data_IF_381955583795
#
_entry.id   IF_381955583795
#
_cell.length_a   1.000
_cell.length_b   1.000
_cell.length_c   1.000
_cell.angle_alpha   90.00
_cell.angle_beta   90.00
_cell.angle_gamma   90.00
#
_symmetry.space_group_name_H-M   'P 1'
#
loop_
_entity.id
_entity.type
_entity.pdbx_description
1 polymer ?
#
# COMPACT_ATOMS: atom_id res chain seq x y z
N UNK A 1 -59.18 1.53 14.83
CA UNK A 1 -58.20 2.59 14.93
C UNK A 1 -56.72 2.40 14.42
N UNK A 2 -56.47 3.29 13.94
CA UNK A 2 -55.25 3.28 12.69
C UNK A 2 -53.80 2.86 13.39
N UNK A 3 -53.42 2.20 11.56
CA UNK A 3 -51.71 1.47 11.95
C UNK A 3 -50.80 2.89 12.46
N UNK A 4 -49.67 2.43 12.95
CA UNK A 4 -48.69 2.84 13.12
C UNK A 4 -47.57 1.94 12.91
N UNK A 5 -47.14 1.34 11.45
CA UNK A 5 -46.05 0.86 11.54
C UNK A 5 -44.87 1.87 11.16
N UNK A 6 -43.99 1.60 12.35
CA UNK A 6 -42.76 2.38 12.27
C UNK A 6 -42.05 2.18 11.04
N UNK A 7 -41.93 2.30 9.76
CA UNK A 7 -40.99 2.82 8.96
C UNK A 7 -39.85 3.88 8.97
N UNK A 8 -39.09 2.20 9.17
CA UNK A 8 -37.38 2.49 9.15
C UNK A 8 -37.20 3.47 7.59
N UNK A 9 -37.07 4.64 7.57
CA UNK A 9 -36.68 5.27 6.57
C UNK A 9 -34.91 4.57 6.22
N UNK A 10 -34.99 3.66 5.57
CA UNK A 10 -33.20 3.44 4.96
C UNK A 10 -33.31 4.44 3.98
N UNK A 11 -32.26 5.48 4.18
CA UNK A 11 -31.97 6.26 3.42
C UNK A 11 -30.60 5.99 2.49
N UNK A 12 -30.72 6.22 1.34
CA UNK A 12 -29.39 5.53 0.25
C UNK A 12 -28.07 7.06 0.22
N UNK A 13 -27.53 7.24 1.07
CA UNK A 13 -26.30 7.96 0.84
C UNK A 13 -25.79 7.81 -0.89
N UNK A 14 -25.71 8.55 -1.65
CA UNK A 14 -25.02 8.46 -2.40
C UNK A 14 -24.24 9.65 -2.69
N UNK A 15 -22.46 9.38 -2.53
CA UNK A 15 -21.66 10.04 -2.38
C UNK A 15 -20.94 10.19 -3.82
N UNK A 16 -21.15 11.06 -4.92
CA UNK A 16 -20.31 11.71 -6.15
C UNK A 16 -19.13 12.38 -6.08
N UNK A 17 -18.24 11.55 -6.50
CA UNK A 17 -17.09 12.31 -6.32
C UNK A 17 -16.68 12.94 -7.48
N UNK A 18 -16.37 14.56 -7.55
CA UNK A 18 -16.00 15.03 -8.87
C UNK A 18 -14.66 15.24 -8.58
N UNK A 19 -13.99 14.74 -10.06
CA UNK A 19 -12.63 15.13 -10.29
C UNK A 19 -12.49 16.39 -11.06
N UNK A 20 -11.56 17.68 -10.44
CA UNK A 20 -11.36 18.98 -11.19
C UNK A 20 -10.25 18.81 -11.30
N UNK A 21 -9.80 18.49 -12.77
CA UNK A 21 -8.67 18.69 -13.54
C UNK A 21 -8.66 20.31 -12.99
N UNK A 22 -7.45 20.17 -12.59
CA UNK A 22 -6.43 21.67 -12.39
C UNK A 22 -5.54 22.17 -13.87
N UNK A 23 -6.35 22.72 -14.81
CA UNK A 23 -5.28 22.89 -15.89
C UNK A 23 -4.23 23.76 -16.13
N UNK A 24 -3.78 24.13 -14.58
CA UNK A 24 -3.05 25.90 -14.49
C UNK A 24 -1.57 25.37 -15.03
N UNK A 25 -1.27 24.20 -15.02
CA UNK A 25 0.06 23.96 -15.63
C UNK A 25 0.54 23.65 -17.37
N UNK A 26 -0.59 24.10 -18.00
CA UNK A 26 -0.38 23.82 -19.36
C UNK A 26 -0.32 25.08 -20.15
N UNK A 27 0.86 25.60 -20.30
CA UNK A 27 1.24 26.83 -20.97
C UNK A 27 2.48 26.88 -20.76
N UNK A 28 3.64 26.89 -22.29
CA UNK A 28 4.61 27.59 -22.76
C UNK A 28 5.80 26.23 -22.75
N UNK A 29 6.00 25.75 -23.92
CA UNK A 29 7.40 25.96 -24.87
C UNK A 29 7.04 25.41 -26.48
N UNK A 30 6.47 25.81 -26.95
CA UNK A 30 6.54 25.83 -28.41
C UNK A 30 7.08 26.60 -29.08
N UNK A 31 8.09 26.20 -30.17
CA UNK A 31 8.84 26.30 -31.23
C UNK A 31 10.23 26.94 -31.34
N UNK A 32 11.43 26.06 -31.93
CA UNK A 32 12.64 26.23 -32.67
C UNK A 32 13.60 24.82 -31.90
N UNK A 33 13.88 24.24 -33.13
CA UNK A 33 14.35 24.32 -34.31
C UNK A 33 14.99 23.20 -35.34
N UNK A 34 14.50 22.93 -36.35
CA UNK A 34 14.84 21.98 -37.84
C UNK A 34 15.63 21.38 -37.60
N UNK A 35 15.92 20.26 -37.63
CA UNK A 35 16.81 19.31 -38.81
C UNK A 35 18.20 19.38 -38.70
N UNK A 36 18.66 18.30 -39.39
CA UNK A 36 18.32 17.22 -40.76
C UNK A 36 18.97 15.73 -40.48
N UNK A 37 18.31 15.13 -40.84
CA UNK A 37 18.75 13.83 -41.25
C UNK A 37 19.81 12.52 -40.66
N UNK A 38 18.79 11.36 -41.00
CA UNK A 38 19.43 10.00 -41.38
C UNK A 38 19.23 9.02 -40.70
N UNK A 39 18.37 8.36 -40.50
CA UNK A 39 18.08 6.70 -40.56
C UNK A 39 16.34 6.87 -40.82
N UNK A 40 16.38 5.95 -42.00
CA UNK A 40 15.57 5.05 -42.73
C UNK A 40 14.00 5.24 -41.67
N UNK A 41 12.99 5.29 -42.07
CA UNK A 41 11.58 4.66 -42.54
C UNK A 41 11.81 3.23 -42.19
N UNK A 42 11.59 2.37 -41.43
CA UNK A 42 10.86 1.13 -41.48
C UNK A 42 9.98 0.81 -40.69
N UNK A 43 8.93 1.93 -41.04
CA UNK A 43 7.67 2.09 -40.14
C UNK A 43 7.17 0.44 -41.10
N UNK A 44 7.19 -0.54 -40.69
CA UNK A 44 6.98 -1.54 -40.57
C UNK A 44 5.41 -1.47 -39.88
N UNK A 45 4.11 -1.49 -40.27
CA UNK A 45 2.68 -1.48 -39.96
C UNK A 45 2.75 -2.30 -39.18
N UNK A 46 3.22 -3.18 -38.06
CA UNK A 46 2.80 -3.87 -37.18
C UNK A 46 2.27 -3.67 -36.64
N UNK A 47 0.86 -4.48 -36.71
CA UNK A 47 -0.27 -5.02 -35.80
C UNK A 47 0.37 -4.50 -34.46
N UNK A 48 -0.17 -3.90 -33.27
CA UNK A 48 0.26 -3.77 -32.21
C UNK A 48 -0.02 -5.07 -31.06
N UNK A 49 0.69 -5.74 -30.75
CA UNK A 49 0.78 -7.23 -30.10
C UNK A 49 -0.32 -6.51 -28.99
N UNK A 50 -1.68 -7.95 -29.10
CA UNK A 50 -2.12 -8.06 -27.95
C UNK A 50 -1.28 -7.81 -26.49
N UNK A 51 -2.24 -7.82 -25.50
CA UNK A 51 -1.24 -7.97 -24.18
C UNK A 51 -0.72 -9.20 -24.06
N UNK A 52 0.35 -9.52 -23.35
CA UNK A 52 1.07 -11.14 -23.50
C UNK A 52 -0.20 -11.93 -21.99
N UNK A 53 -0.33 -12.67 -21.73
CA UNK A 53 -0.81 -13.69 -21.07
C UNK A 53 0.38 -13.95 -19.79
N UNK A 54 0.36 -14.05 -19.02
CA UNK A 54 1.09 -14.66 -17.81
C UNK A 54 1.01 -16.35 -18.12
N UNK A 55 2.82 -16.50 -18.01
CA UNK A 55 3.12 -17.76 -17.76
C UNK A 55 2.78 -18.57 -16.65
N UNK A 56 2.42 -19.83 -16.41
CA UNK A 56 2.27 -20.63 -15.49
C UNK A 56 3.15 -20.52 -13.74
N UNK A 57 4.14 -19.69 -14.37
CA UNK A 57 5.53 -19.94 -13.38
C UNK A 57 5.29 -18.64 -12.85
N UNK A 58 4.54 -17.23 -13.44
CA UNK A 58 4.51 -15.87 -13.06
C UNK A 58 2.76 -15.85 -12.57
N UNK A 59 2.27 -16.68 -13.22
CA UNK A 59 1.04 -16.84 -12.41
C UNK A 59 1.15 -17.41 -10.97
N UNK A 60 1.90 -18.37 -10.91
CA UNK A 60 1.98 -18.71 -9.14
C UNK A 60 2.80 -18.12 -8.66
N UNK A 61 3.95 -17.30 -9.03
CA UNK A 61 4.63 -15.89 -8.53
C UNK A 61 3.82 -15.20 -8.08
N UNK A 62 2.85 -14.86 -8.67
CA UNK A 62 1.64 -14.11 -8.30
C UNK A 62 0.77 -14.19 -7.25
N UNK A 63 0.36 -15.75 -7.47
CA UNK A 63 -0.71 -15.87 -6.38
C UNK A 63 -0.05 -16.32 -4.79
N UNK A 64 1.34 -16.38 -4.79
CA UNK A 64 2.36 -16.15 -3.84
C UNK A 64 2.05 -15.10 -3.29
N UNK A 65 2.64 -13.79 -4.23
CA UNK A 65 2.76 -12.77 -3.77
C UNK A 65 1.48 -11.99 -3.27
N UNK A 66 0.37 -12.87 -4.15
CA UNK A 66 -0.79 -12.36 -3.30
C UNK A 66 -1.61 -12.90 -2.16
N UNK A 67 -1.36 -14.26 -1.82
CA UNK A 67 -1.69 -14.86 -0.55
C UNK A 67 -0.30 -13.85 0.54
N UNK A 68 0.80 -13.44 0.37
CA UNK A 68 1.55 -12.66 1.34
C UNK A 68 1.21 -11.78 1.79
N UNK A 69 0.65 -10.86 0.33
CA UNK A 69 -0.13 -9.37 0.79
C UNK A 69 -1.07 -9.68 1.76
N UNK A 70 -1.99 -10.59 1.51
CA UNK A 70 -3.27 -11.24 1.96
C UNK A 70 -3.15 -11.26 3.32
N UNK A 71 -1.96 -12.14 4.02
CA UNK A 71 -1.30 -12.29 5.24
C UNK A 71 -0.79 -11.23 5.84
N UNK A 72 -0.59 -10.38 5.20
CA UNK A 72 0.30 -9.61 6.16
C UNK A 72 -1.11 -8.08 6.16
N UNK A 73 -1.61 -8.12 5.63
CA UNK A 73 -3.06 -7.40 5.67
C UNK A 73 -3.79 -7.58 6.70
N UNK A 74 -3.78 -8.97 7.14
CA UNK A 74 -4.65 -9.50 8.00
C UNK A 74 -4.03 -9.26 9.51
N UNK A 75 -2.55 -9.03 9.59
CA UNK A 75 -1.34 -9.00 10.37
C UNK A 75 -1.91 -7.53 10.87
N UNK A 76 -1.43 -6.74 9.95
CA UNK A 76 -1.83 -5.01 9.89
C UNK A 76 -3.33 -4.53 10.82
N UNK A 77 -4.17 -5.66 10.18
CA UNK A 77 -5.38 -5.45 11.08
C UNK A 77 -5.76 -5.85 12.34
N UNK A 78 -5.17 -7.09 12.27
CA UNK A 78 -4.91 -7.80 13.87
C UNK A 78 -3.93 -6.78 15.10
N UNK A 79 -3.38 -6.45 14.61
CA UNK A 79 -2.38 -5.29 14.99
C UNK A 79 -3.03 -4.05 15.59
N UNK A 80 -3.58 -3.70 14.36
CA UNK A 80 -4.63 -2.34 15.14
C UNK A 80 -5.43 -2.76 16.01
N UNK A 81 -6.23 -3.61 16.02
CA UNK A 81 -7.20 -4.01 16.53
C UNK A 81 -6.97 -4.53 18.17
N UNK A 82 -5.76 -5.15 17.94
CA UNK A 82 -5.18 -6.00 19.63
C UNK A 82 -4.53 -5.09 19.90
N UNK A 83 -3.47 -4.19 19.94
CA UNK A 83 -2.16 -3.64 20.05
C UNK A 83 -2.28 -2.23 20.16
N UNK A 84 -2.77 -1.60 18.66
CA UNK A 84 -2.62 -0.39 18.78
C UNK A 84 -3.71 0.75 18.92
N UNK A 85 -4.48 0.06 19.06
CA UNK A 85 -6.07 0.97 19.41
C UNK A 85 -6.06 0.70 21.05
N UNK A 86 -5.71 -0.11 21.96
CA UNK A 86 -6.12 -0.16 23.11
C UNK A 86 -4.89 0.43 23.80
N UNK A 87 -3.45 0.34 23.19
CA UNK A 87 -2.52 1.12 23.56
C UNK A 87 -2.54 2.79 23.33
N UNK A 88 -2.81 3.18 22.47
CA UNK A 88 -3.60 4.63 22.28
C UNK A 88 -4.67 5.27 23.32
N UNK A 89 -5.54 4.11 23.38
CA UNK A 89 -7.00 4.72 24.60
C UNK A 89 -6.08 4.97 25.96
N UNK A 90 -5.38 3.52 26.38
CA UNK A 90 -4.64 4.08 27.43
C UNK A 90 -3.59 5.06 27.55
N UNK A 91 -2.72 5.45 26.60
CA UNK A 91 -2.01 6.53 26.15
C UNK A 91 -2.36 7.65 26.43
N UNK A 92 -3.85 8.38 25.88
CA UNK A 92 -4.68 9.03 26.15
C UNK A 92 -5.13 9.09 27.62
N UNK A 93 -5.39 8.18 28.53
CA UNK A 93 -6.02 8.00 30.03
C UNK A 93 -4.72 8.19 30.76
N UNK A 94 -3.72 8.01 30.25
CA UNK A 94 -2.55 8.47 31.17
C UNK A 94 -2.42 9.88 30.88
N UNK A 95 -2.39 10.67 29.70
CA UNK A 95 -2.58 11.78 29.36
C UNK A 95 -3.18 12.55 30.14
N UNK A 96 -4.85 12.03 30.45
CA UNK A 96 -5.54 12.72 30.94
C UNK A 96 -5.52 12.86 33.01
N UNK A 97 -4.54 11.46 32.67
CA UNK A 97 -4.32 11.28 34.37
C UNK A 97 -3.37 12.50 35.33
N UNK A 98 -2.54 12.61 34.26
CA UNK A 98 -1.27 13.22 34.44
C UNK A 98 -1.83 15.05 34.50
N UNK A 99 -2.70 15.65 33.23
CA UNK A 99 -3.36 17.03 33.47
C UNK A 99 -4.11 17.13 34.27
N UNK A 100 -5.29 15.96 34.95
CA UNK A 100 -5.96 16.02 35.91
C UNK A 100 -5.55 16.04 37.39
N UNK A 101 -4.23 16.26 37.17
CA UNK A 101 -3.64 15.65 38.71
C UNK A 101 -3.69 14.17 39.54
N UNK A 102 -3.98 13.42 39.20
CA UNK A 102 -4.59 12.16 39.53
C UNK A 102 -3.51 11.39 40.20
N UNK A 103 -3.51 10.71 41.20
CA UNK A 103 -2.52 9.71 42.56
C UNK A 103 -1.59 9.18 41.04
N UNK A 104 0.04 9.25 42.01
CA UNK A 104 0.83 8.35 41.07
C UNK A 104 0.78 7.34 40.64
N UNK A 105 -0.48 6.71 41.70
CA UNK A 105 -0.60 5.31 41.45
C UNK A 105 -1.51 4.25 40.66
N UNK A 106 -2.55 5.41 40.09
CA UNK A 106 -3.44 5.39 38.67
C UNK A 106 -2.55 5.46 37.46
N UNK A 107 -1.49 6.67 37.35
CA UNK A 107 -0.69 6.55 36.47
C UNK A 107 0.38 5.15 36.37
N UNK A 108 1.11 4.91 37.35
CA UNK A 108 1.92 3.57 37.46
C UNK A 108 0.99 2.82 36.68
N UNK A 109 -0.24 2.40 37.03
CA UNK A 109 -0.95 1.00 36.76
C UNK A 109 -0.92 1.14 35.32
N UNK A 110 -1.59 2.36 34.86
CA UNK A 110 -1.93 2.71 33.09
C UNK A 110 -0.64 2.19 32.18
N UNK A 111 0.97 2.64 32.92
CA UNK A 111 2.06 2.51 32.49
C UNK A 111 2.52 0.92 32.54
N UNK A 112 2.24 0.35 33.56
CA UNK A 112 2.15 -1.23 33.78
C UNK A 112 1.66 -2.31 32.72
N UNK A 113 0.13 -1.58 32.29
CA UNK A 113 -0.79 -2.32 31.51
C UNK A 113 0.08 -2.08 30.19
N UNK A 114 0.44 -0.59 29.57
CA UNK A 114 0.74 -0.21 28.49
C UNK A 114 2.14 -1.28 27.90
N UNK A 115 3.03 -1.16 28.98
CA UNK A 115 4.09 -2.20 28.59
C UNK A 115 3.50 -3.72 28.72
N UNK A 116 3.08 -4.21 29.21
CA UNK A 116 2.36 -5.48 29.50
C UNK A 116 2.07 -6.05 28.03
N UNK A 117 0.96 -4.57 27.55
CA UNK A 117 0.19 -4.82 26.58
C UNK A 117 1.37 -4.66 24.85
N UNK A 118 2.60 -4.01 25.07
CA UNK A 118 3.65 -3.96 23.90
C UNK A 118 3.97 -4.94 23.87
N UNK A 119 4.97 -6.04 25.35
CA UNK A 119 5.73 -6.68 25.44
C UNK A 119 4.91 -7.89 24.90
N UNK A 120 3.48 -8.17 25.14
CA UNK A 120 2.48 -9.47 24.71
C UNK A 120 1.88 -9.28 23.39
N UNK A 121 1.59 -8.27 22.87
CA UNK A 121 0.42 -8.21 21.54
C UNK A 121 1.16 -7.34 20.70
N UNK A 122 2.09 -6.18 20.89
CA UNK A 122 2.55 -5.10 20.19
C UNK A 122 3.45 -6.09 19.16
N UNK A 123 5.16 -6.02 20.00
CA UNK A 123 6.24 -6.54 19.66
C UNK A 123 6.32 -7.95 18.84
N UNK A 124 5.81 -8.82 19.63
CA UNK A 124 5.67 -9.86 18.97
C UNK A 124 4.91 -10.13 17.03
N UNK A 125 3.99 -9.11 16.98
CA UNK A 125 3.15 -9.21 15.65
C UNK A 125 3.82 -8.72 15.04
N UNK A 126 4.95 -7.24 15.60
CA UNK A 126 5.63 -6.50 14.50
C UNK A 126 6.65 -7.06 14.29
N UNK A 127 7.32 -7.93 14.97
CA UNK A 127 8.24 -8.85 14.14
C UNK A 127 7.82 -10.05 13.20
N UNK A 128 7.01 -10.47 13.48
CA UNK A 128 6.29 -11.52 12.52
C UNK A 128 5.95 -10.91 11.11
N UNK A 129 5.20 -9.35 11.66
CA UNK A 129 5.24 -8.76 10.67
C UNK A 129 6.60 -8.33 9.63
N UNK A 130 7.08 -7.87 10.40
CA UNK A 130 8.52 -7.68 9.34
C UNK A 130 9.09 -9.08 8.79
N UNK A 131 9.26 -10.41 9.10
CA UNK A 131 9.33 -11.54 8.35
C UNK A 131 8.56 -11.34 7.45
N UNK A 132 6.94 -11.41 7.35
CA UNK A 132 6.19 -11.71 6.48
C UNK A 132 6.32 -10.50 5.25
N UNK A 133 6.61 -9.44 5.59
CA UNK A 133 7.40 -8.16 4.79
C UNK A 133 8.74 -8.25 4.46
N UNK A 134 9.56 -9.00 4.60
CA UNK A 134 10.90 -9.59 4.09
C UNK A 134 10.83 -10.74 2.75
N UNK A 135 10.12 -11.40 3.22
CA UNK A 135 9.51 -12.21 2.69
C UNK A 135 8.99 -12.44 1.18
N UNK A 136 7.88 -11.14 1.56
CA UNK A 136 7.00 -10.54 0.20
C UNK A 136 7.90 -9.55 -0.78
N UNK A 137 9.18 -9.05 -0.01
CA UNK A 137 10.21 -7.85 -1.14
C UNK A 137 10.79 -8.82 -1.42
N UNK A 138 11.31 -10.51 -1.30
CA UNK A 138 12.08 -11.05 -1.67
C UNK A 138 11.26 -12.06 -3.16
N UNK A 139 9.65 -11.95 -3.25
CA UNK A 139 8.98 -12.52 -3.56
C UNK A 139 8.77 -11.51 -4.83
N UNK A 140 8.56 -10.28 -4.45
CA UNK A 140 7.84 -8.82 -5.35
C UNK A 140 9.07 -8.57 -6.98
N UNK A 141 10.39 -8.69 -5.84
CA UNK A 141 11.68 -8.33 -7.15
C UNK A 141 11.69 -9.10 -8.19
N UNK A 142 12.12 -10.50 -8.07
CA UNK A 142 12.06 -11.36 -9.05
C UNK A 142 10.94 -11.21 -10.01
N UNK A 143 9.72 -11.13 -9.48
CA UNK A 143 8.34 -10.96 -10.23
C UNK A 143 8.57 -9.55 -10.75
N UNK A 144 8.70 -8.85 -10.52
CA UNK A 144 8.68 -7.46 -11.39
C UNK A 144 9.49 -7.71 -12.33
N UNK A 145 11.06 -7.75 -12.28
CA UNK A 145 12.20 -8.32 -13.22
C UNK A 145 11.65 -9.09 -14.10
N UNK A 146 10.76 -10.29 -14.32
CA UNK A 146 10.06 -11.22 -14.84
C UNK A 146 8.92 -10.52 -15.59
N UNK A 147 8.05 -9.58 -15.27
CA UNK A 147 7.04 -9.29 -15.82
C UNK A 147 7.39 -7.98 -16.88
N UNK A 148 8.32 -7.10 -16.20
CA UNK A 148 9.15 -6.53 -17.24
C UNK A 148 9.53 -7.09 -18.65
N UNK A 149 10.05 -8.18 -18.11
CA UNK A 149 11.05 -8.55 -19.31
C UNK A 149 9.72 -9.18 -20.60
N UNK A 150 8.72 -9.80 -20.04
CA UNK A 150 7.33 -10.31 -21.08
C UNK A 150 7.00 -9.34 -21.77
N UNK A 151 6.33 -8.42 -20.87
CA UNK A 151 6.17 -7.18 -21.33
C UNK A 151 6.42 -6.08 -22.23
N UNK A 152 7.99 -6.33 -22.65
CA UNK A 152 8.63 -5.70 -23.25
C UNK A 152 8.62 -5.61 -24.65
N UNK A 153 7.96 -6.67 -25.42
CA UNK A 153 8.29 -6.94 -26.63
C UNK A 153 6.52 -6.45 -27.06
N UNK A 154 5.42 -6.41 -26.12
CA UNK A 154 4.59 -5.51 -26.08
C UNK A 154 4.42 -4.76 -26.65
N UNK A 155 5.46 -3.66 -25.37
CA UNK A 155 5.44 -2.45 -25.51
C UNK A 155 6.11 -1.46 -26.60
N UNK A 156 7.19 -2.61 -27.42
CA UNK A 156 8.06 -2.18 -28.19
C UNK A 156 6.75 -2.38 -29.82
N UNK A 157 6.17 -3.00 -29.40
CA UNK A 157 5.22 -3.40 -30.77
C UNK A 157 3.82 -1.92 -30.78
N UNK A 158 3.80 -0.92 -29.81
CA UNK A 158 2.85 -0.07 -30.16
C UNK A 158 3.91 1.03 -30.66
N UNK A 159 2.61 1.58 -31.20
CA UNK A 159 3.23 3.26 -31.49
C UNK A 159 3.84 3.91 -30.80
N UNK A 160 4.57 5.00 -31.22
CA UNK A 160 5.67 5.28 -30.28
C UNK A 160 5.36 5.91 -29.15
N UNK A 161 3.88 7.15 -29.22
CA UNK A 161 3.33 7.92 -28.24
C UNK A 161 3.32 7.07 -26.99
N UNK A 162 2.55 5.82 -27.68
CA UNK A 162 1.69 4.90 -26.31
C UNK A 162 3.18 3.90 -25.78
N UNK A 163 4.28 3.47 -26.74
CA UNK A 163 5.33 2.45 -26.27
C UNK A 163 6.22 3.64 -25.11
N UNK A 164 6.05 4.76 -25.30
CA UNK A 164 6.69 6.19 -24.45
C UNK A 164 6.08 5.95 -23.12
N UNK A 165 4.59 6.02 -22.76
CA UNK A 165 3.79 5.87 -21.79
C UNK A 165 3.82 5.36 -21.09
N UNK A 166 3.34 3.55 -21.71
CA UNK A 166 3.90 2.65 -21.31
C UNK A 166 5.24 2.04 -20.80
N UNK A 167 6.31 2.43 -21.38
CA UNK A 167 7.48 2.36 -20.77
C UNK A 167 7.60 3.47 -19.06
N UNK A 168 6.97 4.62 -19.67
CA UNK A 168 7.12 5.51 -18.31
C UNK A 168 6.34 4.47 -17.38
N UNK A 169 5.24 4.20 -17.57
CA UNK A 169 4.33 3.31 -16.56
C UNK A 169 5.28 2.28 -15.86
N UNK A 170 6.10 1.62 -16.75
CA UNK A 170 6.89 0.59 -16.02
C UNK A 170 8.29 1.52 -14.90
N UNK A 171 8.49 2.39 -15.29
CA UNK A 171 9.63 3.06 -14.79
C UNK A 171 9.22 3.12 -13.69
N UNK A 172 7.78 4.07 -13.60
CA UNK A 172 7.64 4.69 -11.95
C UNK A 172 6.84 3.58 -11.00
N UNK A 173 6.38 2.55 -12.01
CA UNK A 173 6.08 1.12 -10.55
C UNK A 173 7.28 0.52 -10.27
N UNK A 174 7.80 0.85 -11.03
CA UNK A 174 9.71 -0.35 -10.69
C UNK A 174 10.18 0.84 -9.74
N UNK A 175 10.64 1.80 -9.61
CA UNK A 175 10.70 3.17 -8.92
C UNK A 175 10.15 2.94 -7.37
N UNK A 176 8.41 2.99 -7.44
CA UNK A 176 8.03 2.48 -6.14
C UNK A 176 8.22 1.36 -5.62
N UNK A 177 8.19 0.35 -6.36
CA UNK A 177 8.82 -0.91 -6.26
C UNK A 177 9.93 -0.74 -4.46
N UNK A 178 10.89 -0.04 -5.45
CA UNK A 178 12.35 0.15 -5.56
C UNK A 178 12.15 1.13 -3.95
N UNK A 179 11.54 2.18 -3.98
CA UNK A 179 11.47 3.11 -2.57
C UNK A 179 10.43 2.57 -1.33
N UNK A 180 9.61 1.55 -1.68
CA UNK A 180 9.19 0.75 -0.71
C UNK A 180 9.42 -0.39 -0.22
N UNK A 181 10.36 -1.10 -0.82
CA UNK A 181 11.63 -1.88 -0.42
C UNK A 181 12.21 -1.80 0.51
N UNK A 182 12.94 -0.28 0.21
CA UNK A 182 14.15 0.56 0.73
C UNK A 182 13.35 0.87 2.52
N UNK A 183 11.82 1.19 2.70
CA UNK A 183 11.39 1.53 3.26
C UNK A 183 11.39 0.00 4.11
N UNK A 184 10.84 -0.66 3.88
CA UNK A 184 10.77 -1.76 4.78
C UNK A 184 12.02 -2.68 5.25
N UNK A 185 12.99 -2.69 4.47
CA UNK A 185 14.07 -3.29 4.76
C UNK A 185 15.30 -2.34 5.97
N UNK A 186 14.80 -1.19 5.72
CA UNK A 186 15.26 -0.25 6.75
C UNK A 186 14.53 -0.43 8.21
N UNK A 187 12.88 -0.51 7.78
CA UNK A 187 12.12 -0.57 9.49
C UNK A 187 12.49 -1.72 9.97
N UNK A 188 12.92 -2.78 9.04
CA UNK A 188 13.23 -4.78 9.62
C UNK A 188 14.67 -4.24 10.34
N UNK A 189 15.54 -3.23 9.88
CA UNK A 189 17.07 -3.25 10.50
C UNK A 189 16.98 -2.48 11.65
N UNK A 190 16.16 -1.26 11.73
CA UNK A 190 15.88 -1.17 12.58
C UNK A 190 15.64 -1.59 13.94
N UNK A 191 15.27 -2.48 14.27
CA UNK A 191 14.51 -3.15 15.00
C UNK A 191 13.92 -2.53 15.93
N UNK A 192 12.86 -3.19 16.85
CA UNK A 192 12.07 -2.19 17.83
C UNK A 192 12.00 -3.18 19.50
N UNK A 193 13.01 -2.13 19.77
CA UNK A 193 13.27 -2.63 21.18
C UNK A 193 12.59 -1.29 21.92
N UNK A 194 10.86 -2.03 22.06
CA UNK A 194 10.28 -1.29 23.16
C UNK A 194 10.23 -2.17 24.39
N UNK A 195 11.09 -2.89 24.64
CA UNK A 195 11.05 -3.49 25.90
C UNK A 195 11.04 -3.04 27.37
N UNK A 196 11.55 -1.58 26.86
CA UNK A 196 11.87 -0.72 28.08
C UNK A 196 11.52 0.96 28.09
N UNK A 197 11.32 1.45 27.12
CA UNK A 197 11.18 2.92 26.99
C UNK A 197 9.56 3.31 26.51
N UNK A 198 8.11 3.78 27.00
CA UNK A 198 7.14 4.10 26.20
C UNK A 198 7.51 5.37 25.87
N UNK A 199 8.59 5.84 25.97
CA UNK A 199 8.50 6.96 25.62
C UNK A 199 8.73 7.09 23.85
N UNK A 200 8.88 6.12 23.41
CA UNK A 200 9.14 5.60 21.88
C UNK A 200 7.91 5.31 21.25
N UNK A 201 6.88 5.22 22.10
CA UNK A 201 5.91 4.63 21.13
C UNK A 201 5.12 5.56 20.23
N UNK A 202 5.21 6.86 19.85
CA UNK A 202 5.36 7.38 19.04
C UNK A 202 6.11 6.94 17.53
N UNK A 203 7.04 6.86 17.79
CA UNK A 203 7.85 6.35 16.78
C UNK A 203 7.59 4.72 15.97
N UNK A 204 7.14 4.08 17.07
CA UNK A 204 6.18 2.68 16.86
C UNK A 204 5.27 2.83 16.08
N UNK A 205 4.47 4.01 16.39
CA UNK A 205 3.16 4.09 15.56
C UNK A 205 3.45 4.67 14.26
N UNK A 206 4.15 5.63 13.85
CA UNK A 206 4.92 6.08 12.96
C UNK A 206 5.89 4.93 11.67
N UNK A 207 6.34 3.95 12.21
CA UNK A 207 7.24 2.92 11.93
C UNK A 207 5.63 1.64 11.57
N UNK A 208 4.72 2.05 11.95
CA UNK A 208 3.87 0.88 11.43
C UNK A 208 2.66 1.49 10.36
N UNK A 209 3.00 2.73 10.73
CA UNK A 209 2.02 3.73 9.45
C UNK A 209 3.15 3.43 8.47
N UNK A 210 4.17 3.61 8.06
CA UNK A 210 5.04 3.28 7.08
C UNK A 210 5.37 2.21 6.16
N UNK A 211 4.87 1.05 7.29
CA UNK A 211 4.87 -0.15 6.79
C UNK A 211 3.90 -1.12 6.08
N UNK A 212 2.28 -0.26 6.53
CA UNK A 212 0.91 0.24 5.87
C UNK A 212 1.24 0.52 4.83
N UNK A 213 1.61 1.56 4.66
CA UNK A 213 2.25 2.16 3.26
C UNK A 213 2.77 1.45 1.94
N UNK A 214 3.58 1.10 2.57
CA UNK A 214 4.37 0.20 1.61
C UNK A 214 3.43 -1.04 1.16
N UNK A 215 2.77 -1.94 1.74
CA UNK A 215 1.83 -2.48 1.16
C UNK A 215 0.58 -2.01 0.85
N UNK A 216 0.43 -0.99 0.94
CA UNK A 216 -0.93 -0.49 0.05
C UNK A 216 -0.21 -0.10 -1.27
N UNK A 217 0.86 0.52 -1.48
CA UNK A 217 2.01 1.18 -2.44
C UNK A 217 2.20 -0.22 -3.47
N UNK A 218 2.81 -1.23 -2.58
CA UNK A 218 3.32 -2.43 -3.44
C UNK A 218 1.12 -2.76 -4.01
N UNK A 219 0.45 -2.88 -3.53
CA UNK A 219 -1.09 -3.68 -4.03
C UNK A 219 -1.03 -3.06 -5.56
N UNK A 220 -1.07 -1.76 -4.78
CA UNK A 220 -1.38 -0.81 -6.00
C UNK A 220 -0.51 -0.91 -7.19
N UNK A 221 0.67 -0.94 -7.22
CA UNK A 221 1.59 -0.96 -7.79
C UNK A 221 1.34 -2.44 -9.14
N UNK A 222 0.84 -3.22 -8.26
CA UNK A 222 1.06 -4.76 -9.03
C UNK A 222 -0.55 -4.68 -9.28
N UNK A 223 -1.37 -4.11 -8.87
CA UNK A 223 -2.47 -3.94 -9.58
C UNK A 223 -2.28 -3.36 -11.31
N UNK A 224 -1.83 -1.90 -10.83
CA UNK A 224 -1.43 -1.42 -12.25
C UNK A 224 -0.57 -2.03 -13.46
N UNK A 225 0.30 -2.73 -13.14
CA UNK A 225 1.14 -3.35 -13.83
C UNK A 225 -0.07 -4.82 -14.21
N UNK A 226 -0.49 -5.41 -13.82
CA UNK A 226 -1.50 -6.38 -14.38
C UNK A 226 -2.33 -5.76 -15.05
N UNK A 227 -3.19 -4.85 -14.41
CA UNK A 227 -4.86 -4.16 -15.09
C UNK A 227 -3.70 -3.90 -17.22
N UNK A 228 -2.71 -3.26 -16.51
CA UNK A 228 -2.59 -2.11 -18.16
C UNK A 228 -1.60 -3.12 -19.08
N UNK A 229 -0.82 -4.38 -18.08
CA UNK A 229 0.05 -5.20 -19.09
C UNK A 229 -0.69 -6.23 -19.32
N UNK A 230 -1.29 -6.76 -18.90
CA UNK A 230 -1.66 -8.39 -18.91
C UNK A 230 -2.69 -8.56 -19.35
N UNK A 231 -3.24 -9.92 -19.86
CA UNK A 231 -4.52 -10.30 -19.92
C UNK A 231 -4.88 -11.04 -19.17
N UNK A 232 -5.32 -10.91 -17.95
CA UNK A 232 -6.27 -10.96 -16.63
C UNK A 232 -7.71 -11.90 -16.97
N UNK A 233 -7.70 -13.09 -16.74
CA UNK A 233 -9.28 -14.10 -16.66
C UNK A 233 -9.60 -13.37 -15.59
N UNK A 234 -9.02 -13.31 -14.57
CA UNK A 234 -9.97 -12.62 -13.38
C UNK A 234 -8.96 -11.15 -12.89
N UNK A 235 -10.03 -9.84 -12.98
CA UNK A 235 -9.35 -8.66 -12.63
C UNK A 235 -8.58 -8.97 -11.14
N UNK A 236 -7.37 -8.14 -10.67
CA UNK A 236 -7.18 -7.85 -9.18
C UNK A 236 -8.13 -7.40 -8.33
N UNK A 237 -8.64 -8.37 -8.22
CA UNK A 237 -9.89 -7.78 -6.80
C UNK A 237 -9.26 -8.26 -5.60
N UNK A 238 -8.15 -6.83 -4.78
CA UNK A 238 -7.77 -6.65 -3.42
C UNK A 238 -9.25 -6.51 -3.07
N UNK A 239 -10.16 -7.89 -2.31
CA UNK A 239 -10.92 -7.48 -1.47
C UNK A 239 -10.65 -7.38 -0.25
N UNK A 240 -9.35 -6.10 -0.02
CA UNK A 240 -8.62 -5.93 0.98
C UNK A 240 -8.58 -4.65 0.95
N UNK A 241 -8.72 -3.77 -0.13
CA UNK A 241 -9.01 -2.65 -0.56
C UNK A 241 -9.44 -1.26 0.23
N UNK A 242 -10.55 -2.36 1.25
CA UNK A 242 -11.62 -1.57 2.16
C UNK A 242 -10.91 -1.46 3.22
N UNK A 243 -10.52 -2.37 3.62
CA UNK A 243 -10.64 -3.00 5.27
C UNK A 243 -9.53 -2.13 6.19
N UNK A 244 -8.38 -1.99 5.77
CA UNK A 244 -7.39 -1.14 6.04
C UNK A 244 -7.09 0.08 6.06
N UNK A 245 -7.41 0.67 5.32
CA UNK A 245 -7.86 2.40 4.98
C UNK A 245 -8.75 2.49 6.28
N UNK A 246 -9.99 2.11 6.50
CA UNK A 246 -10.99 2.60 7.35
C UNK A 246 -10.32 2.32 9.18
N UNK A 247 -9.37 1.38 9.62
CA UNK A 247 -9.65 0.88 10.89
C UNK A 247 -8.11 1.51 11.49
N UNK A 248 -6.92 2.01 10.37
CA UNK A 248 -6.09 3.16 11.18
C UNK A 248 -6.08 4.26 10.77
N UNK A 249 -7.21 4.81 10.17
CA UNK A 249 -6.94 6.27 9.78
C UNK A 249 -8.19 6.92 11.08
N UNK A 250 -9.27 6.08 11.62
CA UNK A 250 -10.02 6.02 12.69
C UNK A 250 -9.33 6.20 13.92
N UNK A 251 -7.88 5.45 14.27
CA UNK A 251 -7.24 5.37 15.51
C UNK A 251 -5.90 6.08 15.62
N UNK A 252 -5.50 6.95 14.60
CA UNK A 252 -4.09 7.57 14.74
C UNK A 252 -4.13 9.05 14.63
N UNK A 253 -5.49 9.78 14.52
CA UNK A 253 -6.24 10.98 14.66
C UNK A 253 -6.98 11.13 16.16
#
# INVERSE_FOLDING_TARGET
MENGALELAQGTLKVSVQWIHSSEFDERDDELEKKPSGKLLVEATKRPLPKPALSQELEHAFRVICALLETITETLLDLATTAVDPLQRLHKRMLNAQAAGKTAEEAKVVEQRMVALVNTQLFPKVTRLDEQLLKCCASIRPFQDSITGMVQDYVDSQEFHKAQELTESIRSTSEAFTAEESVVKALARQGMDYSKDLRNLSSCFDALFRRRRAVNAWMLNIGELMETFIVADKPWTVASKLQVKYLLHRTMH
#
